data_IF_009650090209
#
_entry.id   IF_009650090209
#
_cell.length_a   1.000
_cell.length_b   1.000
_cell.length_c   1.000
_cell.angle_alpha   90.00
_cell.angle_beta   90.00
_cell.angle_gamma   90.00
#
_symmetry.space_group_name_H-M   'P 1'
#
loop_
_entity.id
_entity.type
_entity.pdbx_description
1 polymer ?
#
# COMPACT_ATOMS: atom_id res chain seq x y z
N UNK A 1 30.78 -13.20 8.75
CA UNK A 1 30.25 -11.90 9.56
C UNK A 1 29.67 -10.55 8.46
N UNK A 2 30.64 -10.71 7.30
CA UNK A 2 30.75 -9.49 6.21
C UNK A 2 29.51 -9.42 4.99
N UNK A 3 29.44 -10.86 4.98
CA UNK A 3 28.53 -11.44 3.94
C UNK A 3 26.81 -10.78 4.45
N UNK A 4 26.56 -11.19 5.79
CA UNK A 4 25.37 -10.58 6.36
C UNK A 4 25.25 -9.47 6.41
N UNK A 5 26.18 -8.42 6.59
CA UNK A 5 26.10 -6.87 6.51
C UNK A 5 25.51 -6.43 5.35
N UNK A 6 26.68 -6.96 4.13
CA UNK A 6 26.11 -6.05 2.54
C UNK A 6 25.03 -6.81 2.29
N UNK A 7 24.13 -7.79 3.14
CA UNK A 7 22.52 -8.54 2.67
C UNK A 7 21.45 -7.91 3.27
N UNK A 8 21.95 -7.12 4.60
CA UNK A 8 20.76 -6.65 5.37
C UNK A 8 21.82 -5.12 4.59
N UNK A 9 22.49 -4.64 3.86
CA UNK A 9 22.53 -3.03 3.13
C UNK A 9 21.58 -3.26 1.90
N UNK A 10 21.71 -4.64 1.40
CA UNK A 10 21.11 -4.18 0.19
C UNK A 10 19.39 -4.31 0.42
N UNK A 11 19.10 -5.32 1.43
CA UNK A 11 17.50 -5.35 1.58
C UNK A 11 17.04 -4.05 2.53
N UNK A 12 17.57 -3.05 2.84
CA UNK A 12 17.35 -1.76 2.91
C UNK A 12 17.16 -0.86 2.33
N UNK A 13 18.64 -0.93 1.10
CA UNK A 13 18.34 0.23 -0.07
C UNK A 13 16.82 -0.68 -0.89
N UNK A 14 16.92 -1.51 -1.37
CA UNK A 14 15.73 -2.33 -1.62
C UNK A 14 14.53 -1.93 -1.12
N UNK A 15 14.13 -2.06 0.33
CA UNK A 15 13.15 -1.11 0.86
C UNK A 15 13.03 0.44 0.76
N UNK A 16 14.38 1.17 0.71
CA UNK A 16 13.77 2.32 0.22
C UNK A 16 13.45 2.41 -0.98
N UNK A 17 13.59 1.54 -1.71
CA UNK A 17 13.51 2.05 -3.23
C UNK A 17 11.97 1.79 -3.43
N UNK A 18 11.80 0.61 -2.71
CA UNK A 18 10.18 0.28 -1.90
C UNK A 18 9.51 1.44 -1.88
N UNK A 19 9.35 1.86 -1.18
CA UNK A 19 8.94 3.69 -0.17
C UNK A 19 8.74 4.74 -1.55
N UNK A 20 10.02 4.99 -2.04
CA UNK A 20 9.82 5.62 -3.21
C UNK A 20 8.54 5.35 -4.35
N UNK A 21 8.46 4.04 -4.79
CA UNK A 21 8.12 3.66 -5.88
C UNK A 21 6.66 3.10 -4.85
N UNK A 22 6.22 3.15 -3.97
CA UNK A 22 4.85 3.28 -3.26
C UNK A 22 4.13 5.13 -3.33
N UNK A 23 5.21 6.09 -2.40
CA UNK A 23 4.77 6.85 -2.89
C UNK A 23 4.36 7.89 -4.02
N UNK A 24 5.05 7.27 -5.32
CA UNK A 24 4.63 7.57 -6.60
C UNK A 24 3.66 6.87 -7.21
N UNK A 25 3.21 5.54 -6.62
CA UNK A 25 2.02 5.12 -6.84
C UNK A 25 0.64 5.79 -5.94
N UNK A 26 1.02 6.17 -5.02
CA UNK A 26 0.12 6.65 -4.45
C UNK A 26 -0.82 8.08 -5.09
N UNK A 27 0.60 8.81 -5.31
CA UNK A 27 0.21 10.26 -6.25
C UNK A 27 -0.61 9.84 -7.08
N UNK A 28 -0.10 8.77 -8.45
CA UNK A 28 -0.87 8.71 -9.01
C UNK A 28 -2.26 8.41 -8.89
N UNK A 29 -2.14 7.44 -8.19
CA UNK A 29 -3.85 7.56 -7.50
C UNK A 29 -4.76 8.51 -7.19
N UNK A 30 -4.14 9.43 -6.54
CA UNK A 30 -4.53 10.46 -6.02
C UNK A 30 -5.08 11.45 -7.22
N UNK A 31 -4.28 11.24 -8.21
CA UNK A 31 -4.36 12.24 -9.49
C UNK A 31 -5.70 11.53 -9.94
N UNK A 32 -5.61 10.14 -10.55
CA UNK A 32 -6.48 9.30 -11.09
C UNK A 32 -8.26 9.59 -10.28
N UNK A 33 -7.84 9.00 -9.32
CA UNK A 33 -9.29 9.13 -8.53
C UNK A 33 -9.62 10.95 -8.47
N UNK A 34 -9.02 11.54 -8.17
CA UNK A 34 -9.36 13.05 -7.78
C UNK A 34 -10.08 13.69 -9.41
N UNK A 35 -9.33 13.02 -9.99
CA UNK A 35 -10.12 13.52 -11.63
C UNK A 35 -10.92 12.96 -12.21
N UNK A 36 -11.19 11.76 -11.52
CA UNK A 36 -12.69 10.98 -11.86
C UNK A 36 -13.79 11.91 -10.89
N UNK A 37 -13.35 11.97 -9.71
CA UNK A 37 -14.34 13.34 -8.75
C UNK A 37 -14.71 14.45 -9.62
N UNK A 38 -13.66 15.31 -10.22
CA UNK A 38 -13.79 16.30 -10.93
C UNK A 38 -14.97 16.28 -12.41
N UNK A 39 -14.45 14.98 -13.10
CA UNK A 39 -14.79 14.39 -14.45
C UNK A 39 -16.75 14.44 -13.87
N UNK A 40 -16.93 13.57 -12.64
CA UNK A 40 -18.21 13.33 -12.45
C UNK A 40 -19.15 14.46 -11.75
N UNK A 41 -18.07 15.68 -11.77
CA UNK A 41 -18.87 16.93 -11.09
C UNK A 41 -19.37 17.71 -11.95
N UNK A 42 -18.12 17.83 -13.04
CA UNK A 42 -18.41 19.42 -14.41
C UNK A 42 -18.19 19.01 -15.57
N UNK A 43 -18.48 17.39 -15.46
CA UNK A 43 -18.90 16.95 -17.06
C UNK A 43 -20.43 15.64 -17.14
N UNK A 44 -20.30 14.96 -16.13
CA UNK A 44 -21.73 14.72 -15.92
C UNK A 44 -22.82 14.93 -15.05
N UNK A 45 -22.02 16.04 -14.26
CA UNK A 45 -23.05 16.70 -13.73
C UNK A 45 -23.51 15.88 -12.46
N UNK A 46 -23.23 14.64 -11.96
CA UNK A 46 -23.98 14.26 -10.77
C UNK A 46 -24.40 14.94 -9.61
N UNK A 47 -25.84 15.26 -8.95
CA UNK A 47 -26.14 16.14 -8.39
C UNK A 47 -25.48 15.50 -6.70
N UNK A 48 -24.13 16.17 -6.75
CA UNK A 48 -23.30 15.66 -5.55
C UNK A 48 -23.36 16.92 -4.61
N UNK A 49 -23.62 16.89 -3.34
CA UNK A 49 -23.94 18.04 -2.56
C UNK A 49 -22.47 18.82 -1.92
N UNK A 50 -22.80 20.34 -1.78
CA UNK A 50 -21.32 21.28 -1.55
C UNK A 50 -20.32 20.37 -0.34
N UNK A 51 -21.00 20.12 0.46
CA UNK A 51 -20.63 19.59 1.69
C UNK A 51 -19.60 17.62 1.70
N UNK A 52 -20.09 17.12 0.39
CA UNK A 52 -19.69 16.07 -0.29
C UNK A 52 -18.33 16.40 -0.58
N UNK A 53 -18.37 17.39 -2.06
CA UNK A 53 -17.49 17.84 -2.61
C UNK A 53 -16.01 18.42 -1.41
N UNK A 54 -16.45 19.28 -0.58
CA UNK A 54 -15.44 19.78 0.46
C UNK A 54 -14.65 18.50 1.04
N UNK A 55 -16.04 16.98 1.54
CA UNK A 55 -15.10 16.53 2.39
C UNK A 55 -14.06 15.90 1.75
N UNK A 56 -13.89 15.70 0.72
CA UNK A 56 -13.64 14.41 -0.69
C UNK A 56 -12.01 15.29 -1.36
N UNK A 57 -12.46 16.60 -1.60
CA UNK A 57 -11.13 17.61 -1.18
C UNK A 57 -10.43 17.42 -0.13
N UNK A 58 -10.96 17.86 0.92
CA UNK A 58 -10.33 18.12 2.22
C UNK A 58 -9.21 16.36 2.30
N UNK A 59 -10.19 15.26 2.32
CA UNK A 59 -9.34 13.91 2.34
C UNK A 59 -7.83 13.65 1.63
N UNK A 60 -8.56 14.52 -0.11
CA UNK A 60 -7.38 14.52 -1.21
C UNK A 60 -6.49 15.17 -0.37
N UNK A 61 -6.27 16.38 -0.03
CA UNK A 61 -5.26 17.31 0.80
C UNK A 61 -4.63 16.35 1.20
N UNK A 62 -5.22 16.05 2.24
CA UNK A 62 -4.64 14.83 3.85
C UNK A 62 -3.45 13.90 2.93
N UNK A 63 -4.23 13.04 1.97
CA UNK A 63 -3.25 12.12 1.09
C UNK A 63 -2.30 13.12 0.55
N UNK A 64 -2.27 14.08 -0.27
CA UNK A 64 -1.43 15.31 -0.75
C UNK A 64 -0.34 15.25 0.44
N UNK A 65 -0.83 15.92 1.38
CA UNK A 65 0.35 16.33 2.53
C UNK A 65 1.07 15.59 3.18
N UNK A 66 0.56 14.18 3.06
CA UNK A 66 1.42 12.66 3.64
C UNK A 66 2.25 12.33 2.62
N UNK A 67 1.88 12.27 1.04
CA UNK A 67 2.61 12.05 0.45
C UNK A 67 4.03 12.58 0.07
N UNK A 68 3.80 14.94 0.42
CA UNK A 68 4.92 14.91 0.10
C UNK A 68 5.51 14.93 1.26
N UNK A 69 5.16 14.70 2.62
CA UNK A 69 5.87 14.59 3.91
C UNK A 69 7.13 13.66 3.62
N UNK A 70 6.32 12.72 3.17
CA UNK A 70 6.74 11.27 2.71
C UNK A 70 7.87 11.62 1.72
N UNK A 71 7.91 12.38 0.87
CA UNK A 71 9.10 13.03 -0.07
C UNK A 71 9.82 13.10 0.73
N UNK A 72 9.62 14.44 1.16
CA UNK A 72 10.89 14.93 1.39
C UNK A 72 11.46 14.32 2.80
N UNK A 73 11.15 13.89 3.64
CA UNK A 73 11.35 12.87 4.23
C UNK A 73 12.31 11.75 4.12
N UNK A 74 12.13 11.37 2.78
CA UNK A 74 12.96 10.09 2.22
C UNK A 74 14.00 10.72 1.24
N UNK A 75 14.04 12.35 0.80
CA UNK A 75 14.72 12.97 0.07
C UNK A 75 16.10 13.39 1.60
N UNK A 76 16.02 13.61 2.34
CA UNK A 76 16.52 14.07 3.62
C UNK A 76 17.47 12.71 4.46
N UNK A 77 16.54 11.36 3.85
CA UNK A 77 17.60 9.99 4.31
C UNK A 77 17.05 9.55 5.52
N UNK A 78 15.69 10.76 6.20
CA UNK A 78 15.51 10.16 7.22
C UNK A 78 14.55 9.13 7.35
N UNK A 79 15.46 7.71 8.10
CA UNK A 79 14.08 6.40 8.13
C UNK A 79 14.26 5.80 9.46
N UNK A 80 13.13 5.71 10.32
CA UNK A 80 13.15 5.58 11.22
C UNK A 80 12.28 4.05 10.96
N UNK A 81 12.11 3.19 11.54
CA UNK A 81 11.80 1.74 11.60
C UNK A 81 10.21 2.44 11.67
N UNK A 82 9.69 2.96 12.41
CA UNK A 82 8.04 2.91 12.74
C UNK A 82 7.43 3.45 11.09
N UNK A 83 7.99 4.46 10.35
CA UNK A 83 7.94 5.21 9.28
C UNK A 83 6.67 4.75 8.45
N UNK A 84 7.01 3.50 7.98
CA UNK A 84 6.39 2.43 6.96
C UNK A 84 4.81 2.12 7.22
N UNK A 85 4.60 2.15 8.85
CA UNK A 85 3.61 1.41 9.72
C UNK A 85 2.76 2.72 10.08
N UNK A 86 3.36 3.63 10.08
CA UNK A 86 2.33 5.46 10.14
C UNK A 86 2.11 5.78 9.02
N UNK A 87 3.01 5.77 7.88
CA UNK A 87 2.22 5.48 6.34
C UNK A 87 1.14 5.07 5.89
N UNK A 88 1.06 3.53 6.00
CA UNK A 88 0.05 2.93 5.69
C UNK A 88 -1.14 3.37 6.56
N UNK A 89 -0.66 3.21 7.99
CA UNK A 89 -2.10 3.68 9.23
C UNK A 89 -2.79 5.13 8.56
N UNK A 90 -1.85 6.00 8.11
CA UNK A 90 -2.44 7.20 7.39
C UNK A 90 -3.64 7.16 5.91
N UNK A 91 -2.88 5.78 5.27
CA UNK A 91 -3.54 5.28 4.09
C UNK A 91 -4.74 4.85 4.57
N UNK A 92 -5.00 3.95 5.13
CA UNK A 92 -6.34 3.52 5.71
C UNK A 92 -6.77 4.24 6.47
N UNK A 93 -6.75 5.23 7.20
CA UNK A 93 -7.36 6.23 7.65
C UNK A 93 -7.93 7.21 6.87
N UNK A 94 -7.36 7.16 5.80
CA UNK A 94 -7.99 8.45 4.72
C UNK A 94 -9.13 7.34 3.89
N UNK A 95 -8.73 6.23 3.62
CA UNK A 95 -9.57 5.49 3.02
C UNK A 95 -10.58 4.70 3.79
N UNK A 96 -10.25 5.17 5.04
CA UNK A 96 -11.86 4.71 5.86
C UNK A 96 -12.41 5.63 5.62
N UNK A 97 -12.25 7.03 6.06
CA UNK A 97 -12.74 8.63 5.82
C UNK A 97 -13.52 8.77 4.81
N UNK A 98 -12.57 8.70 3.56
CA UNK A 98 -13.42 8.33 2.48
C UNK A 98 -14.84 7.55 2.29
N UNK A 99 -14.38 6.08 2.84
CA UNK A 99 -15.32 5.34 2.61
C UNK A 99 -16.66 5.71 3.36
N UNK A 100 -16.49 6.20 4.63
CA UNK A 100 -17.31 7.03 5.53
C UNK A 100 -18.07 7.80 4.62
N UNK A 101 -17.75 8.52 3.43
CA UNK A 101 -18.30 9.49 3.70
C UNK A 101 -19.18 9.59 1.80
N UNK A 102 -18.44 8.03 1.28
CA UNK A 102 -19.05 7.40 -0.17
C UNK A 102 -19.50 6.17 -0.40
N UNK A 103 -21.11 6.41 -0.09
CA UNK A 103 -21.90 4.68 0.03
C UNK A 103 -21.26 4.01 1.13
N UNK A 104 -19.90 4.44 1.69
CA UNK A 104 -19.98 2.82 2.55
C UNK A 104 -19.18 2.00 2.45
N UNK A 105 -19.42 1.04 2.26
CA UNK A 105 -19.42 -0.64 2.45
C UNK A 105 -20.13 -1.15 0.79
N UNK A 106 -21.22 -0.14 0.41
CA UNK A 106 -21.44 0.07 -1.25
C UNK A 106 -21.05 0.45 -2.04
N UNK A 107 -19.63 0.97 -1.60
CA UNK A 107 -18.90 1.89 -2.39
C UNK A 107 -17.74 0.65 -3.48
N UNK A 108 -18.02 1.31 -4.66
CA UNK A 108 -16.57 0.60 -5.08
C UNK A 108 -15.43 0.98 -4.67
N UNK A 109 -15.27 1.86 -4.11
CA UNK A 109 -13.89 2.50 -3.30
C UNK A 109 -12.99 1.42 -2.58
N UNK A 110 -13.91 0.55 -1.97
CA UNK A 110 -13.21 -0.82 -1.30
C UNK A 110 -12.31 -1.48 -1.75
N UNK A 111 -12.03 -1.29 -3.44
CA UNK A 111 -11.08 -1.47 -3.85
C UNK A 111 -9.64 -1.72 -3.41
N UNK A 112 -9.84 -0.08 -2.51
CA UNK A 112 -8.63 1.20 -2.28
C UNK A 112 -7.88 0.44 -0.88
N UNK A 113 -8.46 -0.45 -0.58
CA UNK A 113 -7.93 -1.40 0.70
C UNK A 113 -7.20 -2.69 0.54
N UNK A 114 -7.97 -2.99 -0.61
CA UNK A 114 -7.52 -3.89 -1.27
C UNK A 114 -5.56 -3.43 -1.87
N UNK A 115 -5.93 -2.34 -2.84
CA UNK A 115 -4.37 -1.64 -3.31
C UNK A 115 -3.51 -1.16 -2.18
N UNK A 116 -3.97 -0.19 -0.63
CA UNK A 116 -3.00 -0.20 0.40
C UNK A 116 -2.46 -1.56 0.89
N UNK A 117 -3.13 -2.70 0.99
CA UNK A 117 -2.51 -4.14 0.98
C UNK A 117 -1.68 -4.35 0.24
N UNK A 118 -1.73 -4.66 -1.34
CA UNK A 118 -1.40 -4.89 -2.27
C UNK A 118 0.12 -3.80 -2.03
N UNK A 119 0.52 -2.69 -2.25
CA UNK A 119 1.14 -1.57 -2.05
C UNK A 119 2.44 -2.37 -0.92
N UNK A 120 2.31 -2.47 -0.18
CA UNK A 120 2.59 -3.17 1.20
C UNK A 120 3.84 -4.50 0.88
N UNK A 121 3.36 -5.50 -0.11
CA UNK A 121 4.49 -5.97 -1.02
C UNK A 121 5.40 -5.81 -1.99
N UNK A 122 5.25 -4.16 -2.33
CA UNK A 122 6.59 -3.50 -2.79
C UNK A 122 7.51 -3.12 -1.70
N UNK A 123 7.29 -3.13 -0.82
CA UNK A 123 8.19 -2.39 0.42
C UNK A 123 8.97 -3.87 0.55
N UNK A 124 8.91 -5.53 0.18
CA UNK A 124 9.23 -6.23 0.74
C UNK A 124 9.53 -6.90 2.40
N UNK A 125 8.89 -6.02 3.35
CA UNK A 125 8.81 -6.40 4.69
C UNK A 125 7.26 -7.21 4.64
N UNK A 126 7.29 -8.08 5.34
CA UNK A 126 6.63 -9.53 5.32
C UNK A 126 5.83 -9.05 7.07
N UNK A 127 6.23 -8.20 7.72
CA UNK A 127 5.71 -7.92 8.97
C UNK A 127 4.73 -6.79 8.42
N UNK A 128 5.32 -5.64 7.39
CA UNK A 128 4.54 -4.19 7.39
C UNK A 128 2.92 -5.38 6.62
N UNK A 129 3.14 -6.71 5.43
CA UNK A 129 1.80 -6.97 5.28
C UNK A 129 1.09 -7.54 6.11
N UNK A 130 1.65 -7.64 7.01
CA UNK A 130 0.51 -8.35 8.32
C UNK A 130 -0.20 -7.67 9.16
N UNK A 131 0.30 -6.49 9.28
CA UNK A 131 -0.35 -5.41 9.85
C UNK A 131 -0.86 -4.75 9.07
N UNK A 132 -0.93 -4.04 7.62
CA UNK A 132 -1.84 -3.32 7.06
C UNK A 132 -2.79 -4.29 6.66
N UNK A 133 -2.50 -5.46 6.60
CA UNK A 133 -4.24 -6.71 6.69
C UNK A 133 -4.81 -6.43 7.62
N UNK A 134 -4.45 -6.82 8.66
CA UNK A 134 -4.84 -6.38 9.97
C UNK A 134 -5.99 -4.83 10.07
N UNK A 135 -4.78 -4.06 10.07
CA UNK A 135 -5.61 -2.97 10.02
C UNK A 135 -6.45 -2.35 9.07
N UNK A 136 -6.64 -3.36 7.87
CA UNK A 136 -7.21 -3.13 6.38
C UNK A 136 -8.66 -3.98 7.00
N UNK A 137 -8.69 -5.08 7.51
CA UNK A 137 -9.95 -5.77 8.14
C UNK A 137 -10.42 -4.83 9.32
N UNK A 138 -9.32 -4.10 9.97
CA UNK A 138 -10.28 -3.64 11.12
C UNK A 138 -10.73 -1.88 10.53
N UNK A 139 -10.15 -1.25 9.45
CA UNK A 139 -10.75 -0.57 9.30
C UNK A 139 -12.08 -0.71 7.89
N UNK A 140 -12.02 -1.54 7.46
CA UNK A 140 -13.27 -2.32 7.01
C UNK A 140 -14.72 -2.73 7.87
N UNK A 141 -14.26 -3.41 8.82
CA UNK A 141 -15.13 -3.54 10.28
C UNK A 141 -15.23 -2.21 10.82
N UNK A 142 -14.96 -0.89 11.19
CA UNK A 142 -15.48 0.55 11.38
C UNK A 142 -16.11 0.46 10.36
N UNK A 143 -16.09 0.71 8.58
CA UNK A 143 -16.63 1.35 7.93
C UNK A 143 -18.00 0.31 7.95
N UNK A 144 -18.14 -0.86 7.80
CA UNK A 144 -19.61 -1.64 8.78
C UNK A 144 -20.36 -0.90 10.00
N UNK A 145 -19.50 -0.73 10.87
CA UNK A 145 -20.19 -0.36 11.86
C UNK A 145 -20.54 0.93 11.52
N UNK A 146 -20.02 1.93 11.14
CA UNK A 146 -20.59 3.98 10.67
C UNK A 146 -21.73 2.86 9.35
N UNK A 147 -21.61 2.20 9.18
CA UNK A 147 -22.92 2.16 8.09
C UNK A 147 -24.38 1.48 9.18
N UNK A 148 -24.12 0.54 9.97
CA UNK A 148 -25.10 0.24 10.92
C UNK A 148 -25.52 1.78 11.84
N UNK A 149 -24.94 1.86 12.34
CA UNK A 149 -25.15 2.84 13.50
C UNK A 149 -25.69 4.45 13.04
N UNK A 150 -24.77 4.85 11.63
CA UNK A 150 -25.54 6.10 11.38
C UNK A 150 -26.12 6.19 9.87
N UNK A 151 -25.90 5.51 9.13
CA UNK A 151 -26.46 5.03 7.55
C UNK A 151 -27.25 3.70 7.44
N UNK A 152 -28.19 3.02 7.88
CA UNK A 152 -28.63 1.86 8.04
C UNK A 152 -28.90 1.87 6.11
N UNK A 153 -29.01 3.01 5.50
CA UNK A 153 -29.08 2.35 4.03
C UNK A 153 -28.07 2.14 3.18
N UNK A 154 -26.80 1.94 3.76
CA UNK A 154 -25.44 1.86 2.84
C UNK A 154 -25.53 0.34 3.71
N UNK A 155 -26.07 -0.32 4.36
CA UNK A 155 -25.81 -1.55 4.50
C UNK A 155 -26.13 -2.72 3.95
N UNK A 156 -25.10 -3.38 3.75
CA UNK A 156 -24.58 -4.25 2.88
C UNK A 156 -24.79 -5.98 3.29
N UNK A 157 -25.66 -7.10 2.65
CA UNK A 157 -25.90 -8.05 2.85
C UNK A 157 -24.44 -9.36 4.02
N UNK A 158 -25.03 -9.57 4.72
CA UNK A 158 -23.70 -10.73 5.49
C UNK A 158 -22.49 -10.68 4.46
N UNK A 159 -23.74 -11.93 3.25
CA UNK A 159 -22.80 -12.82 2.25
C UNK A 159 -21.59 -11.82 1.81
N UNK A 160 -22.18 -10.42 1.69
CA UNK A 160 -20.97 -9.84 0.72
C UNK A 160 -20.45 -9.11 1.58
N UNK A 161 -20.34 -8.86 2.81
CA UNK A 161 -19.65 -9.03 4.19
C UNK A 161 -18.12 -9.89 4.50
N UNK A 162 -18.88 -11.55 3.84
CA UNK A 162 -17.59 -12.19 4.52
C UNK A 162 -17.32 -12.56 3.17
N UNK A 163 -17.53 -12.15 1.46
CA UNK A 163 -17.02 -12.40 0.56
C UNK A 163 -15.80 -11.15 0.84
N UNK A 164 -16.19 -10.29 0.99
CA UNK A 164 -15.27 -8.66 0.93
C UNK A 164 -13.75 -9.10 2.08
N UNK A 165 -14.08 -9.73 3.40
CA UNK A 165 -13.38 -9.91 4.22
C UNK A 165 -12.46 -11.11 3.93
N UNK A 166 -12.89 -12.02 2.74
CA UNK A 166 -12.30 -13.19 2.49
C UNK A 166 -11.59 -12.33 1.33
N UNK A 167 -11.96 -12.25 0.79
CA UNK A 167 -10.80 -11.15 -0.54
C UNK A 167 -9.85 -10.65 -0.26
N UNK A 168 -10.31 -9.79 1.19
CA UNK A 168 -9.46 -9.11 1.80
C UNK A 168 -7.64 -10.07 2.20
N UNK A 169 -8.26 -10.61 3.14
CA UNK A 169 -7.68 -11.93 3.43
C UNK A 169 -6.88 -12.62 1.88
N UNK A 170 -7.28 -12.68 1.61
CA UNK A 170 -6.67 -13.54 0.19
C UNK A 170 -5.75 -12.65 -0.42
N UNK A 171 -5.98 -10.95 -0.33
CA UNK A 171 -4.99 -10.33 -1.08
C UNK A 171 -3.70 -9.98 0.25
N UNK A 172 -4.21 -10.23 1.32
CA UNK A 172 -2.70 -10.14 2.31
C UNK A 172 -1.86 -11.46 2.15
N UNK A 173 -2.68 -12.69 2.20
CA UNK A 173 -1.74 -13.73 1.46
C UNK A 173 -1.38 -13.77 0.45
N UNK A 174 -1.71 -13.44 -0.76
CA UNK A 174 -0.80 -13.24 -2.18
C UNK A 174 0.31 -12.40 -1.92
N UNK A 175 0.30 -10.90 -0.73
CA UNK A 175 0.93 -10.12 -0.84
C UNK A 175 2.44 -10.65 -0.39
N UNK A 176 1.70 -11.31 1.06
CA UNK A 176 3.03 -11.99 1.61
C UNK A 176 3.84 -12.96 1.03
N UNK A 177 2.80 -14.01 -0.13
CA UNK A 177 3.69 -15.09 -1.14
C UNK A 177 4.34 -14.17 -1.35
N UNK A 178 4.26 -13.16 -2.32
CA UNK A 178 4.87 -12.03 -3.13
C UNK A 178 6.14 -12.05 -2.79
N UNK A 179 6.10 -11.55 -1.44
CA UNK A 179 7.26 -10.86 -0.57
C UNK A 179 8.22 -12.66 -0.25
N UNK A 180 7.46 -13.15 -0.01
CA UNK A 180 8.22 -14.35 0.79
C UNK A 180 9.33 -14.60 -0.57
N UNK A 181 8.49 -15.13 -2.10
CA UNK A 181 8.99 -15.38 -2.78
C UNK A 181 10.45 -14.35 -4.10
N UNK A 182 10.05 -13.25 -3.27
CA UNK A 182 11.17 -12.60 -3.68
C UNK A 182 12.32 -12.73 -3.08
N UNK A 183 12.02 -12.69 -1.30
CA UNK A 183 13.48 -12.77 -0.33
C UNK A 183 13.74 -14.39 -1.05
N UNK A 184 13.66 -15.40 -1.19
CA UNK A 184 13.78 -16.73 -1.61
C UNK A 184 14.65 -16.37 -3.03
N UNK A 185 14.06 -15.69 -3.80
CA UNK A 185 14.85 -15.63 -5.01
C UNK A 185 16.15 -14.71 -5.07
N UNK A 186 16.40 -13.91 -3.96
CA UNK A 186 17.39 -13.07 -3.77
C UNK A 186 18.63 -13.99 -3.02
N UNK A 187 17.87 -13.95 -1.75
CA UNK A 187 18.95 -15.47 -1.43
C UNK A 187 19.23 -16.45 -2.11
N UNK A 188 18.99 -17.06 -3.10
CA UNK A 188 19.35 -18.11 -4.11
C UNK A 188 20.63 -17.86 -4.81
N UNK A 189 20.04 -16.29 -5.58
CA UNK A 189 20.64 -15.53 -6.17
C UNK A 189 22.44 -15.17 -5.74
N UNK A 190 22.42 -14.64 -4.65
CA UNK A 190 23.86 -14.53 -3.54
C UNK A 190 24.22 -15.92 -3.46
N UNK A 191 23.66 -17.07 -3.25
CA UNK A 191 24.23 -18.24 -2.81
C UNK A 191 25.36 -18.19 -4.21
N UNK A 192 24.39 -18.61 -5.57
CA UNK A 192 25.02 -18.90 -6.71
C UNK A 192 26.29 -17.80 -6.91
N UNK A 193 26.29 -16.57 -6.52
CA UNK A 193 27.37 -15.54 -7.28
C UNK A 193 28.94 -15.95 -6.11
N UNK A 194 27.99 -16.56 -4.97
CA UNK A 194 29.29 -16.84 -3.75
C UNK A 194 29.84 -18.28 -4.32
N UNK A 195 28.72 -18.73 -4.72
CA UNK A 195 30.04 -20.42 -5.50
C UNK A 195 30.95 -20.27 -6.65
N UNK A 196 29.87 -19.28 -7.06
CA UNK A 196 31.00 -19.12 -9.18
C UNK A 196 32.29 -18.12 -8.48
N UNK A 197 31.87 -17.29 -7.80
CA UNK A 197 33.24 -16.29 -7.08
C UNK A 197 34.46 -17.36 -6.35
N UNK A 198 33.59 -18.96 -5.67
CA UNK A 198 34.49 -19.52 -5.23
C UNK A 198 35.47 -20.83 -5.91
N UNK A 199 34.79 -20.99 -7.01
CA UNK A 199 34.83 -21.83 -7.95
C UNK A 199 36.79 -21.36 -8.41
N UNK A 200 37.69 -22.01 -8.36
CA UNK A 200 39.17 -21.91 -9.22
C UNK A 200 39.50 -22.56 -10.08
N UNK A 201 39.19 -21.40 -11.23
CA UNK A 201 39.16 -21.11 -12.67
C UNK A 201 38.24 -21.15 -13.56
N UNK A 202 38.00 -19.81 -12.89
CA UNK A 202 37.28 -18.67 -14.04
C UNK A 202 38.32 -17.88 -15.23
N UNK A 203 38.30 -18.62 -16.32
CA UNK A 203 38.77 -17.92 -17.29
C UNK A 203 39.07 -16.86 -16.94
N UNK A 204 40.67 -16.59 -16.89
CA UNK A 204 41.31 -14.88 -17.43
C UNK A 204 40.95 -14.74 -18.35
N UNK A 205 40.03 -14.19 -18.24
CA UNK A 205 39.42 -13.38 -19.73
C UNK A 205 40.80 -12.40 -20.51
N UNK A 206 41.17 -13.15 -21.82
CA UNK A 206 42.32 -12.52 -22.25
C UNK A 206 42.09 -10.92 -22.80
N UNK A 207 43.02 -10.38 -22.41
CA UNK A 207 43.15 -8.96 -22.75
C UNK A 207 44.34 -9.45 -24.18
N UNK A 208 43.07 -8.95 -25.34
CA UNK A 208 43.64 -9.13 -26.69
C UNK A 208 43.30 -7.65 -26.93
#
# INVERSE_FOLDING_TARGET
>A
MANETVWKAALQVEEWAGEVRVNAIRVLAIVAFYAQHLVNIYIVKEPLGPAYHLAITAIALGWVATAVTLHLALGRRYRPAWLPYAVVSADLLLVTLLLMVSDGPQSALLVLLLLVVATTAVRLNLALVRTATALAAFAYGAVLVHAYEFRPEWVVPRRQQVIFTLALGCAGLLAGQSVRRARRLAADYHDRIVFLAAQPGAPEGGRS
#
